data_IF_623227373057
#
_entry.id   IF_623227373057
#
_cell.length_a   1.000
_cell.length_b   1.000
_cell.length_c   1.000
_cell.angle_alpha   90.00
_cell.angle_beta   90.00
_cell.angle_gamma   90.00
#
_symmetry.space_group_name_H-M   'P 1'
#
loop_
_entity.id
_entity.type
_entity.pdbx_description
1 polymer ?
#
# COMPACT_ATOMS: atom_id res chain seq x y z
N UNK A 1 -11.61 -7.63 -1.34
CA UNK A 1 -10.73 -7.64 -2.21
C UNK A 1 -9.26 -8.87 -1.92
N UNK A 2 -8.72 -9.13 -2.98
CA UNK A 2 -7.40 -9.91 -2.22
C UNK A 2 -6.35 -9.30 -3.53
N UNK A 3 -5.05 -9.03 -2.44
CA UNK A 3 -4.06 -8.64 -3.49
C UNK A 3 -3.03 -9.64 -3.07
N UNK A 4 -2.20 -9.71 -4.22
CA UNK A 4 -1.51 -10.87 -3.98
C UNK A 4 0.29 -9.86 -4.51
N UNK A 5 1.44 -9.87 -3.53
CA UNK A 5 2.56 -9.11 -3.59
C UNK A 5 3.41 -10.44 -4.00
N UNK A 6 4.29 -10.29 -5.14
CA UNK A 6 4.95 -11.13 -5.34
C UNK A 6 6.51 -10.64 -5.40
N UNK A 7 7.42 -11.58 -4.92
CA UNK A 7 9.14 -10.77 -4.26
C UNK A 7 9.38 -11.10 -5.85
N UNK A 8 10.51 -9.48 -6.02
CA UNK A 8 11.09 -9.64 -7.19
C UNK A 8 12.78 -9.63 -6.30
N UNK A 9 13.32 -9.68 -7.42
CA UNK A 9 14.74 -9.10 -7.23
C UNK A 9 15.65 -8.15 -6.50
N UNK A 10 16.21 -8.27 -5.19
CA UNK A 10 16.46 -6.88 -4.37
C UNK A 10 15.13 -6.47 -3.36
N UNK A 11 15.11 -5.30 -3.95
CA UNK A 11 13.84 -4.84 -3.08
C UNK A 11 12.63 -4.76 -4.31
N UNK A 12 12.51 -5.26 -5.48
CA UNK A 12 11.52 -5.08 -6.63
C UNK A 12 10.04 -6.01 -5.75
N UNK A 13 8.78 -6.03 -6.24
CA UNK A 13 8.40 -6.36 -6.37
C UNK A 13 6.78 -6.60 -7.23
N UNK A 14 5.96 -7.42 -7.40
CA UNK A 14 5.00 -7.42 -8.28
C UNK A 14 3.50 -7.00 -7.41
N UNK A 15 2.89 -6.43 -8.15
CA UNK A 15 0.96 -6.51 -7.05
C UNK A 15 0.20 -7.14 -8.32
N UNK A 16 -0.64 -8.00 -8.01
CA UNK A 16 -1.87 -8.21 -8.57
C UNK A 16 -2.78 -7.74 -7.60
N UNK A 17 -3.91 -7.31 -8.09
CA UNK A 17 -5.36 -6.97 -7.61
C UNK A 17 -6.36 -7.48 -7.96
N UNK A 18 -7.06 -8.63 -6.98
CA UNK A 18 -8.22 -9.59 -7.30
C UNK A 18 -9.22 -9.00 -6.77
N UNK A 19 -10.15 -8.12 -7.66
CA UNK A 19 -11.54 -7.76 -7.06
C UNK A 19 -12.88 -7.78 -7.87
N UNK A 20 -14.07 -7.51 -7.04
CA UNK A 20 -15.29 -8.11 -7.87
C UNK A 20 -16.05 -6.73 -8.53
N UNK A 21 -15.88 -5.85 -7.38
CA UNK A 21 -16.06 -4.45 -8.28
C UNK A 21 -15.34 -3.03 -9.26
N UNK A 22 -15.52 -2.91 -10.16
CA UNK A 22 -14.69 -2.44 -11.24
C UNK A 22 -13.46 -3.50 -12.42
N UNK A 23 -13.00 -2.78 -13.11
CA UNK A 23 -12.72 -3.73 -14.19
C UNK A 23 -11.14 -4.55 -13.74
N UNK A 24 -11.16 -5.82 -14.29
CA UNK A 24 -10.03 -6.52 -13.99
C UNK A 24 -8.62 -5.48 -14.15
N UNK A 25 -7.64 -5.62 -13.15
CA UNK A 25 -6.52 -5.06 -13.42
C UNK A 25 -5.01 -5.94 -13.93
N UNK A 26 -4.53 -5.10 -14.82
CA UNK A 26 -2.96 -5.53 -14.81
C UNK A 26 -2.26 -5.39 -13.77
N UNK A 27 -1.36 -6.62 -13.76
CA UNK A 27 -0.33 -6.66 -12.60
C UNK A 27 0.80 -4.80 -13.07
N UNK A 28 0.99 -4.24 -11.90
CA UNK A 28 2.04 -3.76 -11.99
C UNK A 28 3.45 -4.24 -11.02
N UNK A 29 4.78 -3.52 -11.27
CA UNK A 29 5.68 -3.57 -10.74
C UNK A 29 5.75 -2.84 -9.58
N UNK A 30 5.96 -2.65 -8.14
CA UNK A 30 5.79 -1.75 -7.05
C UNK A 30 6.95 -0.80 -7.89
N UNK A 31 7.02 0.48 -6.67
CA UNK A 31 8.53 0.95 -6.81
C UNK A 31 9.67 0.75 -6.10
N UNK A 32 9.65 -0.13 -5.56
CA UNK A 32 10.30 -1.22 -4.73
C UNK A 32 10.26 -0.45 -3.23
N UNK A 33 11.24 -0.83 -2.43
CA UNK A 33 10.94 -0.43 -0.87
C UNK A 33 12.20 -0.85 -0.05
N UNK A 34 11.31 -1.47 1.21
CA UNK A 34 12.47 -2.07 2.32
C UNK A 34 12.83 -3.26 1.65
N UNK A 35 13.65 -4.34 1.92
CA UNK A 35 14.17 -5.98 2.26
C UNK A 35 13.09 -6.39 2.74
N UNK A 36 12.53 -6.11 4.20
CA UNK A 36 11.40 -6.79 4.46
C UNK A 36 10.38 -6.10 4.82
N UNK A 37 9.95 -4.88 4.02
CA UNK A 37 8.45 -4.17 3.96
C UNK A 37 8.76 -3.67 2.52
N UNK A 38 7.78 -4.37 1.46
CA UNK A 38 7.66 -3.62 0.51
C UNK A 38 6.78 -2.33 0.45
N UNK A 39 6.93 -1.55 -0.02
CA UNK A 39 6.62 0.35 0.29
C UNK A 39 4.90 0.14 0.09
N UNK A 40 4.45 -0.75 -1.16
CA UNK A 40 2.62 -1.25 -1.36
C UNK A 40 2.44 -2.02 -0.19
N UNK A 41 3.11 -2.48 0.29
CA UNK A 41 2.96 -3.76 1.56
C UNK A 41 2.41 -2.96 2.73
N UNK A 42 3.23 -1.91 3.01
CA UNK A 42 3.27 -1.02 4.00
C UNK A 42 2.19 0.13 4.03
N UNK A 43 1.60 0.61 2.98
CA UNK A 43 0.58 1.08 2.59
C UNK A 43 -0.94 -0.20 2.70
N UNK A 44 -0.94 -0.77 1.84
CA UNK A 44 -1.99 -2.20 2.57
C UNK A 44 -1.96 -2.21 3.76
N UNK A 45 -1.28 -2.62 4.82
CA UNK A 45 -1.67 -3.10 6.17
C UNK A 45 -2.07 -1.40 6.95
N UNK A 46 -1.61 -0.82 6.89
CA UNK A 46 -1.71 1.18 7.43
C UNK A 46 -2.91 1.46 7.14
N UNK A 47 -3.36 1.12 5.74
CA UNK A 47 -4.59 1.42 5.39
C UNK A 47 -5.73 0.43 6.25
N UNK A 48 -5.70 -0.83 6.32
CA UNK A 48 -6.76 -1.31 7.01
C UNK A 48 -6.84 -1.61 8.07
N UNK A 49 -5.28 -1.42 9.10
CA UNK A 49 -5.40 -1.10 10.42
C UNK A 49 -6.04 0.54 11.08
N UNK A 50 -5.66 1.33 10.25
CA UNK A 50 -6.63 2.80 10.40
C UNK A 50 -7.83 2.87 10.10
N UNK A 51 -8.00 1.94 8.97
CA UNK A 51 -9.82 1.94 8.46
C UNK A 51 -10.02 3.23 7.70
N UNK A 52 -8.76 3.24 6.84
CA UNK A 52 -8.59 4.47 5.63
C UNK A 52 -9.41 3.70 4.47
N UNK A 53 -10.61 4.01 4.24
CA UNK A 53 -11.50 4.20 2.91
C UNK A 53 -11.29 4.62 1.77
N UNK A 54 -10.54 5.84 1.68
CA UNK A 54 -10.29 6.46 0.17
C UNK A 54 -8.93 6.66 0.30
N UNK A 55 -8.11 5.68 0.76
CA UNK A 55 -6.13 5.68 0.49
C UNK A 55 -6.43 4.76 -0.90
N UNK A 56 -5.12 4.45 -0.73
CA UNK A 56 -4.66 3.70 -2.10
C UNK A 56 -5.80 2.23 -2.78
N UNK A 57 -5.38 1.39 -1.40
CA UNK A 57 -6.47 0.24 -1.14
C UNK A 57 -7.97 0.34 -1.24
N UNK A 58 -8.44 1.04 0.16
CA UNK A 58 -9.32 1.54 -0.30
C UNK A 58 -10.83 1.72 -1.57
N UNK A 59 -9.89 2.75 -2.02
CA UNK A 59 -10.48 3.24 -3.37
C UNK A 59 -10.22 1.99 -4.41
N UNK A 60 -9.20 1.04 -4.42
CA UNK A 60 -9.02 -0.21 -5.51
C UNK A 60 -10.23 -1.14 -4.75
N UNK A 61 -10.65 -1.33 -3.51
CA UNK A 61 -11.63 -1.95 -3.15
C UNK A 61 -12.72 -1.32 -3.64
N UNK A 62 -13.16 -0.14 -3.48
CA UNK A 62 -14.03 0.29 -4.25
C UNK A 62 -14.09 0.59 -5.85
N UNK A 63 -13.22 0.01 -6.36
CA UNK A 63 -13.82 -0.30 -7.85
C UNK A 63 -12.72 0.77 -9.01
N UNK A 64 -12.22 1.89 -7.61
CA UNK A 64 -10.94 2.93 -8.60
C UNK A 64 -9.98 2.51 -8.92
N UNK A 65 -9.60 2.75 -10.33
CA UNK A 65 -7.96 1.87 -10.84
C UNK A 65 -6.74 2.23 -10.45
N UNK A 66 -7.11 3.73 -9.55
CA UNK A 66 -6.32 4.10 -8.89
C UNK A 66 -4.93 4.19 -9.66
N UNK A 67 -3.36 3.41 -9.45
CA UNK A 67 -2.17 3.49 -9.91
C UNK A 67 -2.66 2.20 -10.90
N UNK A 68 -3.28 1.60 -10.92
CA UNK A 68 -3.34 0.29 -11.96
C UNK A 68 -4.23 0.59 -13.27
N UNK A 69 -3.74 0.20 -14.22
CA UNK A 69 -4.59 0.06 -15.15
C UNK A 69 -5.81 -1.40 -15.70
N UNK A 70 -7.04 -0.97 -16.59
CA UNK A 70 -7.79 -2.42 -16.65
C UNK A 70 -7.12 -3.16 -17.59
N UNK A 71 -6.89 -4.29 -17.77
CA UNK A 71 -6.41 -5.72 -18.00
C UNK A 71 -6.73 -5.54 -19.59
N UNK A 72 -8.58 -5.23 -19.99
CA UNK A 72 -8.92 -5.62 -21.19
C UNK A 72 -8.43 -4.28 -21.56
N UNK A 73 -8.17 -3.63 -23.10
CA UNK A 73 -7.45 -2.91 -23.81
C UNK A 73 -8.46 -2.23 -23.79
N UNK A 74 -10.34 -2.87 -24.02
CA UNK A 74 -11.39 -1.78 -24.15
C UNK A 74 -11.89 -0.91 -23.13
N UNK A 75 -11.79 -1.52 -21.44
CA UNK A 75 -11.56 -0.76 -20.41
C UNK A 75 -10.77 -0.31 -20.43
N UNK A 76 -9.41 -0.32 -20.77
CA UNK A 76 -8.33 0.57 -20.39
C UNK A 76 -8.62 1.93 -21.66
N UNK A 77 -8.84 1.99 -22.59
CA UNK A 77 -9.16 3.05 -23.32
C UNK A 77 -10.51 3.79 -23.12
N UNK A 78 -11.43 3.31 -22.29
CA UNK A 78 -12.92 4.13 -21.93
C UNK A 78 -12.50 4.53 -20.82
N UNK A 79 -11.41 4.71 -19.94
CA UNK A 79 -10.96 4.59 -18.45
C UNK A 79 -9.97 5.68 -18.84
N UNK A 80 -9.14 5.88 -19.82
CA UNK A 80 -8.45 6.65 -20.22
C UNK A 80 -8.98 8.53 -21.06
N UNK A 81 -10.33 7.56 -21.69
CA UNK A 81 -10.89 8.77 -22.54
C UNK A 81 -11.76 9.35 -21.11
N UNK A 82 -12.54 8.42 -20.50
CA UNK A 82 -13.15 9.18 -18.91
C UNK A 82 -12.06 10.39 -18.24
N UNK A 83 -11.12 9.90 -18.30
CA UNK A 83 -10.22 10.47 -17.34
C UNK A 83 -9.67 11.80 -17.71
N UNK A 84 -9.65 11.77 -18.97
CA UNK A 84 -9.20 13.12 -20.06
C UNK A 84 -10.39 14.13 -19.85
N UNK A 85 -11.91 13.71 -20.13
CA UNK A 85 -13.19 14.67 -20.56
C UNK A 85 -13.51 14.86 -18.98
N UNK A 86 -13.13 13.83 -17.86
CA UNK A 86 -13.83 14.43 -16.82
C UNK A 86 -12.58 14.17 -15.46
N UNK A 87 -11.46 15.49 -15.19
CA UNK A 87 -10.53 14.92 -14.27
C UNK A 87 -11.43 14.93 -13.04
N UNK A 88 -11.53 14.34 -12.42
CA UNK A 88 -12.18 13.71 -11.16
C UNK A 88 -10.86 14.77 -10.21
N UNK A 89 -11.44 15.59 -9.84
CA UNK A 89 -10.51 16.06 -8.38
C UNK A 89 -10.88 15.42 -7.08
N UNK A 90 -10.01 14.78 -6.45
CA UNK A 90 -9.97 14.18 -4.85
C UNK A 90 -11.10 15.30 -4.33
N UNK A 91 -12.03 14.75 -3.64
CA UNK A 91 -12.69 15.56 -2.71
C UNK A 91 -11.97 15.74 -1.41
N UNK A 92 -12.23 16.61 -0.30
CA UNK A 92 -11.07 16.57 0.36
C UNK A 92 -11.36 15.68 1.75
N UNK A 93 -11.81 14.71 1.52
CA UNK A 93 -12.38 13.78 2.73
C UNK A 93 -10.84 13.20 1.79
N UNK A 94 -10.69 12.48 0.64
CA UNK A 94 -10.05 11.20 0.30
C UNK A 94 -8.81 12.23 -0.08
N UNK A 95 -8.48 13.45 -0.13
CA UNK A 95 -7.22 14.07 0.23
C UNK A 95 -6.78 13.88 1.65
N UNK A 96 -7.54 14.05 2.83
CA UNK A 96 -7.47 13.72 4.03
C UNK A 96 -7.23 12.08 4.45
N UNK A 97 -7.85 11.29 4.48
CA UNK A 97 -7.71 10.27 3.75
C UNK A 97 -6.04 9.75 3.51
N UNK A 98 -5.84 10.21 2.33
CA UNK A 98 -4.56 9.90 1.42
C UNK A 98 -3.48 10.60 2.71
N UNK A 99 -3.53 11.51 2.65
CA UNK A 99 -2.62 12.75 3.82
C UNK A 99 -2.48 11.79 4.44
N UNK A 100 -3.53 10.81 5.38
CA UNK A 100 -3.48 10.22 6.58
C UNK A 100 -2.35 8.88 6.65
N UNK A 101 -2.88 8.07 5.64
CA UNK A 101 -2.33 6.93 4.99
C UNK A 101 -0.78 7.68 4.69
N UNK A 102 -0.46 8.57 4.33
CA UNK A 102 1.15 8.57 3.97
C UNK A 102 1.81 8.85 5.51
N UNK A 103 0.99 9.60 6.32
CA UNK A 103 1.72 10.36 7.70
C UNK A 103 1.88 9.03 8.60
N UNK A 104 1.12 7.94 8.58
CA UNK A 104 1.24 6.91 9.66
C UNK A 104 1.69 5.62 8.86
N UNK A 105 2.04 5.60 7.65
CA UNK A 105 2.98 4.73 7.01
C UNK A 105 4.36 5.21 7.04
N UNK A 106 4.85 6.56 7.10
CA UNK A 106 6.00 7.26 7.11
C UNK A 106 6.84 6.90 8.71
N UNK A 107 5.31 7.78 9.61
CA UNK A 107 5.42 7.06 11.07
C UNK A 107 5.74 5.69 11.68
N UNK A 108 4.86 4.62 10.86
CA UNK A 108 5.07 3.24 11.40
C UNK A 108 6.11 2.74 11.01
N UNK A 109 6.77 2.87 9.91
CA UNK A 109 7.93 2.50 9.14
C UNK A 109 8.89 3.31 9.81
N UNK A 110 9.19 4.07 9.97
CA UNK A 110 10.35 4.72 10.88
C UNK A 110 10.63 4.42 12.08
N UNK A 111 9.44 3.78 12.70
CA UNK A 111 9.38 3.61 14.48
C UNK A 111 10.21 2.02 14.44
N UNK A 112 9.07 1.60 13.24
CA UNK A 112 9.51 0.07 13.14
C UNK A 112 10.67 -0.44 12.95
N UNK A 113 12.09 0.56 11.80
CA UNK A 113 13.14 0.61 11.84
C UNK A 113 14.19 0.77 12.71
N UNK A 114 13.94 2.05 13.41
CA UNK A 114 14.54 1.74 14.69
C UNK A 114 14.51 0.98 15.86
N UNK A 115 13.16 0.53 16.16
CA UNK A 115 12.77 -1.06 16.97
C UNK A 115 13.64 -1.91 16.14
N UNK A 116 13.32 -2.28 15.85
CA UNK A 116 14.32 -3.72 14.25
C UNK A 116 16.10 -3.47 14.78
N UNK A 117 16.66 -2.19 15.13
CA UNK A 117 17.99 -1.88 14.60
C UNK A 117 18.08 -1.75 13.12
N UNK A 118 16.99 -1.10 12.44
CA UNK A 118 17.47 -1.46 11.33
C UNK A 118 17.85 1.00 10.70
N UNK A 119 17.73 0.93 11.66
CA UNK A 119 17.56 2.83 11.93
C UNK A 119 18.08 3.00 13.30
N UNK A 120 19.11 4.14 13.43
CA UNK A 120 19.93 4.35 14.96
C UNK A 120 19.07 5.48 15.71
N UNK A 121 17.99 6.41 14.89
CA UNK A 121 17.42 7.38 15.35
C UNK A 121 16.04 7.51 14.78
N UNK A 122 15.13 8.12 15.24
CA UNK A 122 13.98 8.66 14.79
C UNK A 122 14.13 9.67 13.59
N UNK A 123 13.62 9.80 12.52
CA UNK A 123 13.79 11.01 11.65
C UNK A 123 13.21 12.27 12.72
N UNK A 124 13.58 13.26 12.45
CA UNK A 124 12.82 14.85 12.91
C UNK A 124 11.64 14.45 12.92
N UNK A 125 11.35 14.00 11.48
CA UNK A 125 9.30 14.50 10.99
C UNK A 125 8.48 13.77 12.49
N UNK A 126 9.43 12.59 12.81
CA UNK A 126 8.33 11.54 13.94
C UNK A 126 8.80 11.89 14.88
N UNK A 127 7.77 12.80 15.88
CA UNK A 127 7.92 12.87 17.43
C UNK A 127 7.69 11.58 17.73
N UNK A 128 8.23 11.15 18.98
CA UNK A 128 7.93 9.71 19.52
C UNK A 128 6.95 10.03 20.61
N UNK A 129 6.58 11.05 21.23
CA UNK A 129 5.60 10.87 22.03
C UNK A 129 4.58 11.41 21.74
N UNK A 130 4.09 11.54 20.73
CA UNK A 130 2.58 11.70 19.93
C UNK A 130 2.15 10.44 18.92
N UNK A 131 3.03 9.48 18.93
CA UNK A 131 1.99 8.72 18.19
C UNK A 131 0.88 7.88 18.45
N UNK A 132 -0.10 8.24 16.97
CA UNK A 132 -1.56 8.00 17.29
C UNK A 132 -1.43 6.37 18.02
N UNK A 133 -2.17 5.52 18.39
CA UNK A 133 -2.34 4.42 19.04
C UNK A 133 -3.02 3.10 18.46
N UNK A 134 -2.53 3.57 16.65
CA UNK A 134 -3.40 2.92 15.81
C UNK A 134 -1.62 2.29 14.98
N UNK A 135 -0.44 2.90 15.65
CA UNK A 135 1.00 2.65 15.42
C UNK A 135 1.52 1.33 16.18
N UNK A 136 0.86 1.15 16.99
CA UNK A 136 1.27 -0.04 17.77
C UNK A 136 0.56 -1.33 17.37
N UNK A 137 -0.63 -1.30 16.45
CA UNK A 137 -1.09 -2.29 15.92
C UNK A 137 -0.72 -2.32 14.41
N UNK A 138 -0.58 -1.50 13.87
CA UNK A 138 0.13 -1.48 12.49
C UNK A 138 1.86 -1.74 12.78
N UNK A 139 2.24 -1.59 13.73
CA UNK A 139 3.52 -2.17 13.70
C UNK A 139 3.62 -3.60 14.22
N UNK A 140 2.97 -4.64 15.15
CA UNK A 140 2.55 -5.59 15.03
C UNK A 140 2.02 -6.47 13.77
N UNK A 141 1.63 -6.16 13.11
CA UNK A 141 1.03 -6.43 11.52
C UNK A 141 2.63 -6.43 10.87
N UNK A 142 3.12 -4.92 10.94
CA UNK A 142 4.58 -5.28 9.92
C UNK A 142 5.85 -6.46 10.56
N UNK A 143 5.55 -6.56 12.10
CA UNK A 143 6.44 -7.59 12.77
C UNK A 143 6.05 -9.05 11.65
N UNK A 144 4.85 -9.43 11.88
CA UNK A 144 3.88 -10.63 10.92
C UNK A 144 4.87 -10.70 9.46
N UNK A 145 4.42 -9.47 8.52
CA UNK A 145 4.49 -9.40 7.31
C UNK A 145 5.72 -9.10 6.57
N UNK A 146 6.64 -8.80 8.02
CA UNK A 146 8.58 -8.30 7.29
C UNK A 146 8.72 -9.73 7.75
N UNK A 147 8.42 -10.59 8.23
CA UNK A 147 9.11 -11.93 8.48
C UNK A 147 9.06 -12.52 7.49
N UNK A 148 7.24 -12.52 7.30
CA UNK A 148 7.19 -13.41 6.03
C UNK A 148 7.57 -13.23 4.40
N UNK A 149 7.22 -11.82 4.29
CA UNK A 149 7.88 -11.45 3.35
C UNK A 149 9.62 -11.69 3.37
N UNK A 150 10.43 -11.36 4.64
CA UNK A 150 11.61 -11.75 4.18
C UNK A 150 11.98 -13.04 4.10
N UNK A 151 11.30 -14.10 4.32
CA UNK A 151 12.01 -15.38 4.19
C UNK A 151 11.40 -15.69 2.77
N UNK A 152 10.53 -15.00 1.89
CA UNK A 152 10.11 -15.32 0.86
C UNK A 152 11.46 -15.60 -0.25
N UNK A 153 11.21 -16.67 -1.52
CA UNK A 153 12.27 -16.37 -2.42
C UNK A 153 11.64 -15.50 -3.63
N UNK A 154 12.60 -15.24 -4.35
CA UNK A 154 12.03 -14.32 -5.55
C UNK A 154 11.25 -15.05 -6.28
N UNK A 155 10.10 -14.76 -6.64
CA UNK A 155 9.12 -15.25 -7.18
C UNK A 155 8.53 -15.75 -6.12
N UNK A 156 8.10 -15.66 -4.67
CA UNK A 156 7.25 -15.81 -4.13
C UNK A 156 6.13 -14.91 -3.77
N UNK A 157 5.27 -15.32 -2.84
CA UNK A 157 4.00 -14.42 -3.14
C UNK A 157 3.55 -14.24 -1.77
N UNK A 158 2.85 -13.35 -0.96
CA UNK A 158 1.76 -12.87 0.08
C UNK A 158 0.56 -12.61 -0.62
N UNK A 159 -0.39 -13.50 -0.58
CA UNK A 159 -1.69 -12.85 -0.50
C UNK A 159 -2.49 -12.54 0.96
N UNK A 160 -3.10 -10.78 0.92
CA UNK A 160 -3.96 -10.61 1.30
C UNK A 160 -5.52 -10.16 1.25
N UNK A 161 -6.11 -10.41 2.05
CA UNK A 161 -7.31 -10.20 1.98
C UNK A 161 -7.40 -8.27 2.65
N UNK A 162 -8.57 -7.53 1.64
CA UNK A 162 -8.69 -6.18 1.97
C UNK A 162 -10.35 -6.60 2.81
#
# INVERSE_FOLDING_TARGET
>A
MRVVFTKGPGTGYWIAVHRETGAALAPRNGPGGHSYLPHDLVHFLVEAEAGIKRGVYGRLAAGDNGLFWPADPAERNKAARRRKSKPTQPTPQARADMARSEALAASAVAVWEVRHGHAKTLPAYVSGDELPPVIDRIMARFDDYAQRWHALPVGGSLELDW
#
